data_IF_056231062016
#
_entry.id   IF_056231062016
#
_cell.length_a   1.000
_cell.length_b   1.000
_cell.length_c   1.000
_cell.angle_alpha   90.00
_cell.angle_beta   90.00
_cell.angle_gamma   90.00
#
_symmetry.space_group_name_H-M   'P 1'
#
loop_
_entity.id
_entity.type
_entity.pdbx_description
1 polymer ?
#
# COMPACT_ATOMS: atom_id res chain seq x y z
N UNK A 1 9.59 -30.00 14.17
CA UNK A 1 8.65 -29.04 14.10
C UNK A 1 7.90 -28.67 12.62
N UNK A 2 8.35 -27.83 11.81
CA UNK A 2 8.29 -27.92 10.73
C UNK A 2 7.61 -28.88 10.14
N UNK A 3 8.25 -29.81 10.30
CA UNK A 3 8.04 -31.30 9.63
C UNK A 3 6.27 -31.93 9.44
N UNK A 4 6.14 -31.57 10.76
CA UNK A 4 4.63 -31.45 11.59
C UNK A 4 3.79 -30.87 10.90
N UNK A 5 4.18 -29.44 10.91
CA UNK A 5 3.15 -27.87 10.06
C UNK A 5 2.94 -28.47 8.84
N UNK A 6 4.18 -28.78 7.97
CA UNK A 6 4.12 -28.96 6.25
C UNK A 6 2.97 -30.13 6.42
N UNK A 7 3.07 -31.35 7.09
CA UNK A 7 1.81 -32.71 6.97
C UNK A 7 0.54 -32.12 7.04
N UNK A 8 0.41 -31.20 8.55
CA UNK A 8 -1.03 -30.49 8.37
C UNK A 8 -1.51 -29.70 7.50
N UNK A 9 -0.71 -28.48 7.31
CA UNK A 9 -1.00 -27.60 6.04
C UNK A 9 -1.36 -28.80 4.88
N UNK A 10 -0.48 -29.73 4.10
CA UNK A 10 -1.32 -30.51 3.47
C UNK A 10 -2.37 -31.09 3.64
N UNK A 11 -2.78 -31.54 4.84
CA UNK A 11 -4.26 -32.51 4.99
C UNK A 11 -5.15 -31.06 4.82
N UNK A 12 -4.63 -29.81 5.51
CA UNK A 12 -5.96 -28.72 5.69
C UNK A 12 -6.10 -28.43 4.15
N UNK A 13 -5.16 -28.33 3.13
CA UNK A 13 -5.12 -28.03 1.54
C UNK A 13 -6.18 -28.88 1.13
N UNK A 14 -6.17 -30.49 1.22
CA UNK A 14 -7.14 -31.29 0.63
C UNK A 14 -8.78 -31.12 0.90
N UNK A 15 -9.20 -30.73 1.96
CA UNK A 15 -10.07 -30.77 2.95
C UNK A 15 -10.68 -29.15 2.04
N UNK A 16 -9.89 -27.98 1.59
CA UNK A 16 -10.54 -27.26 0.96
C UNK A 16 -10.51 -27.38 -0.75
N UNK A 17 -9.55 -28.59 -1.25
CA UNK A 17 -9.93 -28.75 -2.27
C UNK A 17 -10.85 -29.57 -2.73
N UNK A 18 -11.21 -30.59 -1.74
CA UNK A 18 -12.32 -31.23 -1.89
C UNK A 18 -13.58 -30.42 -2.34
N UNK A 19 -13.77 -29.48 -1.84
CA UNK A 19 -15.03 -28.31 -1.84
C UNK A 19 -14.81 -27.16 -3.11
N UNK A 20 -13.78 -26.87 -3.11
CA UNK A 20 -13.15 -25.92 -4.59
C UNK A 20 -14.19 -25.86 -5.74
N UNK A 21 -15.00 -27.07 -6.24
CA UNK A 21 -15.94 -26.94 -7.23
C UNK A 21 -17.06 -26.78 -7.36
N UNK A 22 -17.50 -26.20 -5.52
CA UNK A 22 -19.01 -26.25 -5.03
C UNK A 22 -19.61 -24.76 -6.14
N UNK A 23 -21.15 -25.36 -6.78
CA UNK A 23 -21.72 -24.58 -7.41
C UNK A 23 -22.90 -23.51 -6.57
N UNK A 24 -23.31 -24.14 -6.02
CA UNK A 24 -24.15 -23.48 -4.74
C UNK A 24 -23.83 -22.76 -4.04
N UNK A 25 -24.08 -20.99 -4.44
CA UNK A 25 -23.66 -19.91 -3.31
C UNK A 25 -23.79 -19.87 -1.83
N UNK A 26 -24.64 -20.40 -1.87
CA UNK A 26 -25.61 -20.73 -0.77
C UNK A 26 -24.70 -21.56 0.35
N UNK A 27 -24.28 -22.84 -0.17
CA UNK A 27 -24.14 -23.72 0.49
C UNK A 27 -22.35 -23.38 0.88
N UNK A 28 -21.58 -22.91 -0.43
CA UNK A 28 -20.46 -22.25 -0.20
C UNK A 28 -20.22 -21.49 0.99
N UNK A 29 -21.50 -20.22 0.90
CA UNK A 29 -21.41 -19.69 2.29
C UNK A 29 -21.61 -20.04 3.57
N UNK A 30 -22.29 -21.09 3.98
CA UNK A 30 -22.52 -21.74 4.66
C UNK A 30 -20.94 -22.44 5.51
N UNK A 31 -20.43 -23.45 4.10
CA UNK A 31 -19.23 -23.75 4.35
C UNK A 31 -18.23 -23.19 5.10
N UNK A 32 -17.91 -21.36 4.44
CA UNK A 32 -17.13 -20.36 4.72
C UNK A 32 -17.21 -20.09 5.93
N UNK A 33 -18.80 -19.97 6.80
CA UNK A 33 -18.71 -19.46 7.80
C UNK A 33 -18.87 -20.86 8.67
N UNK A 34 -18.91 -21.97 8.57
CA UNK A 34 -18.35 -23.27 9.24
C UNK A 34 -17.13 -23.52 9.73
N UNK A 35 -15.98 -22.97 8.12
CA UNK A 35 -14.61 -22.68 8.88
C UNK A 35 -14.70 -21.68 9.20
N UNK A 36 -14.90 -20.37 9.07
CA UNK A 36 -14.44 -19.10 10.40
C UNK A 36 -14.85 -19.48 11.73
N UNK A 37 -15.97 -20.33 11.81
CA UNK A 37 -16.42 -20.61 13.33
C UNK A 37 -15.36 -21.91 13.20
N UNK A 38 -15.27 -22.84 13.01
CA UNK A 38 -13.80 -23.77 13.22
C UNK A 38 -12.56 -23.09 13.59
N UNK A 39 -11.81 -21.70 12.63
CA UNK A 39 -11.18 -21.28 12.82
C UNK A 39 -10.86 -20.68 14.06
N UNK A 40 -11.38 -19.33 14.12
CA UNK A 40 -12.09 -18.86 15.47
C UNK A 40 -11.96 -19.97 16.75
N UNK A 41 -12.61 -20.81 17.05
CA UNK A 41 -12.46 -22.17 18.27
C UNK A 41 -11.22 -22.48 18.18
N UNK A 42 -10.34 -22.57 17.27
CA UNK A 42 -8.80 -23.31 17.22
C UNK A 42 -7.69 -22.51 16.77
N UNK A 43 -8.07 -21.01 16.77
CA UNK A 43 -6.75 -20.40 16.96
C UNK A 43 -5.95 -20.13 17.70
N UNK A 44 -4.51 -19.76 17.14
CA UNK A 44 -3.87 -19.77 18.11
C UNK A 44 -3.88 -18.36 19.00
N UNK A 45 -3.52 -18.19 20.33
CA UNK A 45 -3.98 -16.97 21.36
C UNK A 45 -2.52 -16.19 21.10
N UNK A 46 -1.45 -16.21 20.37
CA UNK A 46 -0.49 -15.58 20.52
C UNK A 46 0.17 -16.08 19.14
N UNK A 47 -0.56 -15.96 17.68
CA UNK A 47 0.06 -16.23 16.91
C UNK A 47 1.19 -15.60 15.89
N UNK A 48 2.08 -16.21 15.24
CA UNK A 48 3.00 -15.58 14.57
C UNK A 48 2.70 -14.53 13.99
N UNK A 49 3.53 -13.40 14.03
CA UNK A 49 3.47 -12.08 13.40
C UNK A 49 4.67 -11.73 12.33
N UNK A 50 4.75 -11.14 11.68
CA UNK A 50 6.35 -10.65 11.01
C UNK A 50 6.55 -9.42 11.74
N UNK A 51 8.08 -9.18 12.12
CA UNK A 51 8.23 -8.08 12.66
C UNK A 51 7.79 -6.84 12.33
N UNK A 52 7.55 -6.84 10.92
CA UNK A 52 7.21 -4.96 10.27
C UNK A 52 5.54 -5.01 10.59
N UNK A 53 4.79 -6.62 10.11
CA UNK A 53 3.51 -6.55 10.26
C UNK A 53 2.97 -5.77 11.30
N UNK A 54 1.37 -5.34 11.28
CA UNK A 54 0.87 -4.68 12.16
C UNK A 54 0.56 -5.46 13.61
N UNK A 55 1.25 -5.39 14.62
CA UNK A 55 1.34 -6.70 15.68
C UNK A 55 2.30 -7.10 15.54
N UNK A 56 3.39 -7.03 15.08
CA UNK A 56 4.83 -7.24 15.25
C UNK A 56 5.82 -6.78 15.90
N UNK A 57 6.49 -6.90 16.26
CA UNK A 57 7.76 -6.67 17.71
C UNK A 57 8.57 -5.20 16.76
N UNK A 58 8.70 -4.67 15.06
CA UNK A 58 9.27 -3.97 15.22
C UNK A 58 8.05 -3.00 14.27
N UNK A 59 7.43 -3.56 14.04
CA UNK A 59 6.02 -2.39 13.49
C UNK A 59 6.30 -1.17 14.12
N UNK A 60 6.29 -0.10 12.82
CA UNK A 60 6.83 1.29 13.28
C UNK A 60 7.80 1.77 13.70
N UNK A 61 9.03 0.43 13.69
CA UNK A 61 10.35 1.54 14.81
C UNK A 61 10.96 2.15 13.99
N UNK A 62 10.67 2.38 12.48
CA UNK A 62 11.35 3.14 11.65
C UNK A 62 10.62 4.63 11.51
N UNK A 63 9.12 4.90 11.97
CA UNK A 63 8.27 5.47 11.82
C UNK A 63 8.84 7.31 11.91
N UNK A 64 9.68 7.35 13.38
CA UNK A 64 10.01 8.49 13.89
C UNK A 64 11.47 9.24 12.93
N UNK A 65 11.54 7.85 12.23
CA UNK A 65 13.12 8.83 10.96
C UNK A 65 12.44 9.11 9.83
N UNK A 66 11.10 8.40 9.29
CA UNK A 66 10.52 9.30 8.16
C UNK A 66 10.22 10.65 8.00
N UNK A 67 11.24 11.40 7.88
CA UNK A 67 10.50 12.74 7.77
C UNK A 67 10.27 13.20 5.93
N UNK A 68 9.04 13.98 5.97
CA UNK A 68 8.68 13.69 5.15
C UNK A 68 9.45 15.30 3.88
N UNK A 69 9.56 14.94 2.48
CA UNK A 69 10.32 15.51 1.51
C UNK A 69 10.47 17.36 1.65
N UNK A 70 9.39 17.50 2.02
CA UNK A 70 9.04 19.33 2.61
C UNK A 70 9.57 19.71 3.64
N UNK A 71 9.81 19.23 4.02
CA UNK A 71 11.21 19.35 5.41
C UNK A 71 12.00 20.36 5.01
N UNK A 72 13.20 19.68 3.88
CA UNK A 72 13.89 20.08 3.31
C UNK A 72 13.49 21.61 2.84
N UNK A 73 12.71 21.82 2.79
CA UNK A 73 12.67 23.07 1.95
C UNK A 73 13.15 24.57 2.86
N UNK A 74 13.07 24.36 4.46
CA UNK A 74 13.04 24.45 5.19
C UNK A 74 14.63 24.55 6.01
N UNK A 75 15.79 24.30 5.22
CA UNK A 75 16.95 24.44 5.36
C UNK A 75 17.66 25.71 5.45
N UNK A 76 18.48 26.19 6.34
CA UNK A 76 19.24 27.27 5.97
C UNK A 76 20.31 27.38 5.05
N UNK A 77 20.51 28.60 3.88
CA UNK A 77 20.83 28.24 2.77
C UNK A 77 22.56 27.76 3.20
N UNK A 78 23.04 28.15 4.18
CA UNK A 78 24.45 27.45 4.59
C UNK A 78 24.31 26.00 4.08
N UNK A 79 23.45 25.36 4.63
CA UNK A 79 23.05 23.85 4.69
C UNK A 79 22.60 23.20 3.51
N UNK A 80 21.90 23.66 2.64
CA UNK A 80 21.51 23.24 1.59
C UNK A 80 22.59 23.28 0.74
N UNK A 81 23.55 24.12 0.63
CA UNK A 81 25.05 24.50 -0.15
C UNK A 81 25.98 23.71 0.27
N UNK A 82 25.58 22.76 1.23
CA UNK A 82 26.38 21.31 1.30
C UNK A 82 26.20 20.34 0.68
N UNK A 83 24.75 20.51 0.04
CA UNK A 83 24.65 19.38 -0.68
C UNK A 83 23.65 19.80 -2.79
N UNK A 84 24.86 20.38 -3.18
CA UNK A 84 24.40 21.68 -4.22
C UNK A 84 23.18 21.18 -5.20
N UNK A 85 24.24 19.39 -5.94
CA UNK A 85 23.50 18.52 -6.62
C UNK A 85 22.07 18.00 -6.32
N UNK A 86 22.13 17.87 -5.25
CA UNK A 86 20.97 17.29 -4.96
C UNK A 86 20.00 18.35 -4.79
N UNK A 87 20.24 19.13 -4.45
CA UNK A 87 19.10 20.58 -4.29
C UNK A 87 18.58 21.03 -5.83
N UNK A 88 19.85 20.99 -6.49
CA UNK A 88 19.58 21.28 -7.98
C UNK A 88 18.79 20.53 -8.59
N UNK A 89 18.96 18.73 -8.56
CA UNK A 89 17.77 18.52 -8.92
C UNK A 89 16.54 17.89 -8.28
N UNK A 90 16.41 18.52 -7.00
CA UNK A 90 15.32 18.49 -6.39
C UNK A 90 14.39 19.96 -7.16
N UNK A 91 14.99 20.46 -7.34
CA UNK A 91 14.01 22.14 -7.84
C UNK A 91 13.98 21.43 -9.31
N UNK A 92 14.37 20.24 -10.33
CA UNK A 92 13.70 20.19 -11.56
C UNK A 92 12.24 19.41 -11.34
N UNK A 93 12.07 18.35 -10.16
CA UNK A 93 11.37 17.71 -9.46
C UNK A 93 10.22 18.62 -8.85
N UNK A 94 10.86 19.78 -8.12
CA UNK A 94 9.53 20.54 -7.57
C UNK A 94 8.52 21.35 -9.25
N UNK A 95 9.53 21.31 -10.17
CA UNK A 95 8.98 22.22 -11.64
C UNK A 95 8.11 21.18 -12.08
N UNK A 96 8.63 19.72 -12.30
CA UNK A 96 7.70 18.83 -12.73
C UNK A 96 6.38 18.82 -12.07
N UNK A 97 6.40 18.89 -10.57
CA UNK A 97 5.25 18.65 -10.04
C UNK A 97 4.24 20.12 -10.07
N UNK A 98 4.92 21.02 -10.19
CA UNK A 98 4.04 22.34 -10.36
C UNK A 98 3.52 22.18 -12.00
N UNK A 99 3.87 21.93 -13.11
CA UNK A 99 3.61 21.87 -14.35
C UNK A 99 2.92 21.05 -14.73
N UNK A 100 2.50 19.72 -13.66
CA UNK A 100 1.61 18.57 -13.99
C UNK A 100 0.29 18.63 -13.37
N UNK A 101 0.49 19.55 -12.22
CA UNK A 101 -0.81 19.94 -10.98
C UNK A 101 -1.90 20.28 -11.86
N UNK A 102 -1.85 21.04 -12.67
CA UNK A 102 -3.64 21.11 -13.52
C UNK A 102 -4.14 20.77 -14.21
N UNK A 103 -2.90 19.82 -15.34
CA UNK A 103 -3.17 18.78 -15.93
C UNK A 103 -4.01 17.34 -15.32
N UNK A 104 -3.32 17.28 -14.16
CA UNK A 104 -3.56 16.18 -13.43
C UNK A 104 -5.26 16.68 -12.78
N UNK A 105 -5.64 17.55 -12.46
CA UNK A 105 -6.72 17.96 -11.39
C UNK A 105 -8.04 17.99 -12.56
N UNK A 106 -7.51 18.36 -14.04
CA UNK A 106 -8.27 18.85 -14.85
C UNK A 106 -9.02 17.26 -15.35
N UNK A 107 -7.77 16.73 -15.61
CA UNK A 107 -8.12 14.53 -15.99
C UNK A 107 -9.17 14.50 -14.86
N UNK A 108 -8.80 14.80 -13.45
CA UNK A 108 -9.63 13.87 -12.49
C UNK A 108 -11.04 14.42 -12.76
N UNK A 109 -11.20 16.05 -12.83
CA UNK A 109 -12.65 16.79 -13.35
C UNK A 109 -13.44 16.53 -14.00
N UNK A 110 -12.60 15.83 -15.16
CA UNK A 110 -13.16 15.40 -16.49
C UNK A 110 -13.85 13.60 -16.45
N UNK A 111 -12.52 12.99 -15.53
CA UNK A 111 -13.12 11.54 -15.39
C UNK A 111 -14.46 11.28 -14.42
N UNK A 112 -14.15 12.23 -13.56
CA UNK A 112 -15.37 12.40 -11.98
C UNK A 112 -16.57 12.58 -12.36
N UNK A 113 -17.64 11.40 -12.05
CA UNK A 113 -18.66 11.49 -12.30
C UNK A 113 -19.62 12.55 -12.13
N UNK A 114 -20.89 13.39 -12.16
CA UNK A 114 -20.85 14.27 -11.84
C UNK A 114 -21.84 14.09 -10.06
N UNK A 115 -21.98 13.01 -9.88
CA UNK A 115 -22.35 12.38 -8.17
C UNK A 115 -21.56 12.28 -7.63
N UNK A 116 -20.35 12.35 -7.95
CA UNK A 116 -18.56 12.24 -7.30
C UNK A 116 -18.19 10.51 -7.75
N UNK A 117 -17.14 10.16 -7.16
CA UNK A 117 -16.60 9.31 -7.54
C UNK A 117 -16.61 8.02 -6.75
N UNK A 118 -17.06 7.03 -7.59
CA UNK A 118 -17.80 6.01 -6.71
C UNK A 118 -16.85 4.76 -5.85
N UNK A 119 -15.79 5.07 -6.19
CA UNK A 119 -14.15 4.42 -5.90
C UNK A 119 -13.05 5.44 -5.45
N UNK A 120 -12.24 4.65 -4.79
CA UNK A 120 -10.99 5.09 -4.11
C UNK A 120 -9.77 5.10 -5.29
N UNK A 121 -10.18 4.61 -6.87
CA UNK A 121 -9.41 4.46 -7.87
C UNK A 121 -9.13 5.85 -8.38
N UNK A 122 -7.66 5.98 -8.18
CA UNK A 122 -7.30 6.93 -9.27
C UNK A 122 -7.11 6.88 -10.99
N UNK A 123 -7.44 7.37 -11.99
CA UNK A 123 -7.16 6.82 -13.42
C UNK A 123 -5.41 7.24 -13.33
N UNK A 124 -5.17 6.37 -14.08
CA UNK A 124 -3.81 6.80 -14.78
C UNK A 124 -3.60 7.84 -16.14
N UNK A 125 -2.39 8.29 -16.29
CA UNK A 125 -1.73 9.63 -17.18
C UNK A 125 -2.35 8.68 -18.56
N UNK A 126 -3.60 9.35 -19.10
CA UNK A 126 -4.19 9.32 -20.67
C UNK A 126 -2.82 9.31 -21.74
N UNK A 127 -2.28 10.35 -22.01
CA UNK A 127 -1.56 10.99 -22.60
C UNK A 127 0.14 11.12 -22.69
N UNK A 128 0.44 11.00 -23.72
CA UNK A 128 2.33 10.97 -23.73
C UNK A 128 2.98 12.47 -22.96
N UNK A 129 3.82 11.81 -21.62
CA UNK A 129 4.33 13.23 -21.17
C UNK A 129 3.79 14.00 -19.72
N UNK A 130 2.09 13.66 -19.71
CA UNK A 130 1.58 13.64 -18.64
C UNK A 130 2.43 12.61 -17.74
N UNK A 131 1.81 13.00 -16.22
CA UNK A 131 1.71 12.39 -14.71
C UNK A 131 0.48 12.12 -14.31
N UNK A 132 0.75 10.66 -13.97
CA UNK A 132 -0.29 10.16 -12.89
C UNK A 132 -1.56 11.04 -11.84
N UNK A 133 -2.41 11.60 -12.20
CA UNK A 133 -3.22 12.46 -10.69
C UNK A 133 -2.67 11.97 -9.74
N UNK A 134 -2.35 13.17 -8.92
CA UNK A 134 -2.09 13.24 -7.51
C UNK A 134 -1.06 12.11 -6.71
N UNK A 135 0.13 12.20 -7.88
CA UNK A 135 1.37 10.65 -8.20
C UNK A 135 2.23 11.15 -6.69
N UNK A 136 2.55 13.05 -6.58
CA UNK A 136 3.35 13.34 -5.42
C UNK A 136 3.62 12.34 -4.53
N UNK A 137 2.56 12.76 -3.79
CA UNK A 137 2.76 11.73 -2.06
C UNK A 137 3.24 9.82 -2.21
N UNK A 138 2.80 9.26 -3.29
CA UNK A 138 3.27 8.32 -3.69
C UNK A 138 4.79 7.93 -3.73
N UNK A 139 5.15 8.95 -4.68
CA UNK A 139 6.78 9.19 -5.49
C UNK A 139 7.54 9.51 -4.73
N UNK A 140 7.02 10.58 -3.81
CA UNK A 140 8.02 11.14 -2.72
C UNK A 140 7.83 10.80 -1.29
N UNK A 141 7.22 9.40 -0.76
CA UNK A 141 7.10 9.02 -0.06
C UNK A 141 8.63 8.70 1.19
N UNK A 142 8.75 8.98 2.33
CA UNK A 142 10.14 8.68 3.05
C UNK A 142 10.00 6.97 2.37
N UNK A 143 11.42 6.65 2.57
CA UNK A 143 11.51 4.95 2.76
C UNK A 143 11.41 4.66 3.97
N UNK A 144 11.14 3.33 3.84
CA UNK A 144 10.77 2.25 4.93
C UNK A 144 11.83 2.14 6.06
N UNK A 145 13.13 2.19 5.46
CA UNK A 145 14.16 2.21 6.32
C UNK A 145 14.95 3.54 5.63
N UNK A 146 14.99 4.76 6.24
CA UNK A 146 15.50 6.07 5.46
C UNK A 146 17.02 5.68 6.29
#
# INVERSE_FOLDING_TARGET
>A
MEDQFRYEACLLRARFEEQKNEKDLVRATLLLKAGEEELYLRQHPEPYFFPDSPGGTSYERYDCYKVPEWCLDHWHPSEKAMYPDYFAKREQWKKLREASWDREIQQIMEETPAEGSSTEALPPARTEGDLPPLWWDYVTRPRENP
#
